data_IF_586180861633
#
_entry.id   IF_586180861633
#
_cell.length_a   1.000
_cell.length_b   1.000
_cell.length_c   1.000
_cell.angle_alpha   90.00
_cell.angle_beta   90.00
_cell.angle_gamma   90.00
#
_symmetry.space_group_name_H-M   'P 1'
#
loop_
_entity.id
_entity.type
_entity.pdbx_description
1 polymer ?
#
# COMPACT_ATOMS: atom_id res chain seq x y z
N UNK A 1 7.30 29.05 12.21
CA UNK A 1 7.87 28.85 11.11
C UNK A 1 7.08 27.28 10.10
N UNK A 2 6.58 26.82 9.71
CA UNK A 2 5.85 26.00 9.17
C UNK A 2 6.54 25.42 7.87
N UNK A 3 7.55 24.06 7.78
CA UNK A 3 7.90 23.59 6.79
C UNK A 3 6.88 22.83 6.90
N UNK A 4 6.15 23.00 5.31
CA UNK A 4 5.21 21.54 4.89
C UNK A 4 6.06 20.89 4.06
N UNK A 5 6.26 19.37 5.14
CA UNK A 5 7.09 18.79 4.02
C UNK A 5 6.09 18.22 3.02
N UNK A 6 6.34 17.68 1.78
CA UNK A 6 6.00 17.33 0.41
C UNK A 6 4.96 16.80 0.91
N UNK A 7 3.61 16.54 0.43
CA UNK A 7 2.96 15.51 0.54
C UNK A 7 3.14 14.19 0.10
N UNK A 8 3.05 13.22 0.05
CA UNK A 8 3.37 11.99 -0.20
C UNK A 8 2.47 11.80 -1.40
N UNK A 9 3.19 11.58 -3.28
CA UNK A 9 2.50 11.55 -3.92
C UNK A 9 3.20 10.26 -4.77
N UNK A 10 1.83 9.67 -4.98
CA UNK A 10 1.95 7.82 -5.92
C UNK A 10 1.40 8.30 -6.97
N UNK A 11 2.45 8.43 -7.91
CA UNK A 11 1.67 8.07 -9.45
C UNK A 11 1.79 6.47 -9.63
N UNK A 12 0.87 6.71 -11.35
CA UNK A 12 0.97 5.38 -11.89
C UNK A 12 2.60 4.27 -12.27
N UNK A 13 3.22 5.33 -12.29
CA UNK A 13 5.22 5.06 -13.22
C UNK A 13 5.55 4.53 -12.01
N UNK A 14 5.09 5.09 -10.18
CA UNK A 14 5.65 4.81 -9.19
C UNK A 14 5.79 3.28 -8.96
N UNK A 15 4.24 2.67 -9.67
CA UNK A 15 4.31 1.01 -9.31
C UNK A 15 5.15 0.52 -9.93
N UNK A 16 5.30 0.83 -10.85
CA UNK A 16 6.55 0.01 -11.86
C UNK A 16 7.94 -0.15 -11.68
N UNK A 17 8.16 0.66 -10.45
CA UNK A 17 9.82 0.67 -9.97
C UNK A 17 10.01 -0.35 -9.07
N UNK A 18 8.98 -1.21 -9.01
CA UNK A 18 9.71 -2.59 -7.89
C UNK A 18 10.55 -3.44 -8.76
N UNK A 19 11.38 -3.34 -8.44
CA UNK A 19 12.59 -4.52 -9.05
C UNK A 19 12.11 -6.22 -8.35
N UNK A 20 12.73 -7.39 -9.32
CA UNK A 20 12.87 -8.46 -8.77
C UNK A 20 13.44 -8.83 -7.21
N UNK A 21 14.51 -8.04 -7.31
CA UNK A 21 14.53 -8.29 -6.10
C UNK A 21 14.56 -8.06 -5.15
N UNK A 22 13.75 -6.54 -4.87
CA UNK A 22 13.13 -6.36 -3.73
C UNK A 22 11.79 -7.28 -3.49
N UNK A 23 10.87 -7.79 -4.30
CA UNK A 23 10.24 -8.59 -4.09
C UNK A 23 10.50 -9.39 -3.61
N UNK A 24 12.26 -10.42 -3.93
CA UNK A 24 13.03 -11.32 -3.49
C UNK A 24 13.13 -11.01 -1.75
N UNK A 25 13.85 -9.98 -1.73
CA UNK A 25 14.52 -9.53 -0.63
C UNK A 25 13.55 -8.67 0.38
N UNK A 26 12.69 -7.74 0.36
CA UNK A 26 11.70 -6.82 0.51
C UNK A 26 12.56 -5.73 0.12
N UNK A 27 11.42 -4.47 0.57
CA UNK A 27 11.59 -3.18 0.47
C UNK A 27 10.99 -2.15 1.19
N UNK A 28 11.32 -0.68 1.34
CA UNK A 28 10.34 0.07 2.03
C UNK A 28 10.20 1.19 0.67
N UNK A 29 10.22 0.85 -0.37
CA UNK A 29 10.26 2.03 -1.47
C UNK A 29 9.38 2.37 -1.60
N UNK A 30 8.32 3.68 -1.73
CA UNK A 30 6.93 3.97 -2.07
C UNK A 30 5.68 3.81 -0.69
N UNK A 31 6.51 3.29 0.49
CA UNK A 31 5.90 3.56 1.59
C UNK A 31 5.63 4.94 1.96
N UNK A 32 4.69 5.23 2.16
CA UNK A 32 4.72 6.93 2.68
C UNK A 32 5.20 6.77 3.81
N UNK A 33 5.88 8.41 4.09
CA UNK A 33 6.42 8.34 5.69
C UNK A 33 5.00 8.39 6.44
N UNK A 34 5.60 7.94 8.27
CA UNK A 34 4.70 7.81 9.00
C UNK A 34 3.99 8.91 9.11
N UNK A 35 4.38 10.15 9.39
CA UNK A 35 4.31 11.09 9.80
C UNK A 35 3.07 11.57 8.46
N UNK A 36 2.67 11.24 7.76
CA UNK A 36 2.11 11.91 6.46
C UNK A 36 1.02 10.63 6.32
N UNK A 37 1.17 9.62 7.06
CA UNK A 37 -0.04 8.39 7.23
C UNK A 37 -1.20 9.40 7.33
N UNK A 38 -2.57 9.27 7.09
CA UNK A 38 -4.13 9.56 7.83
C UNK A 38 -4.01 8.77 9.34
N UNK A 39 -4.31 9.44 10.13
CA UNK A 39 -4.68 8.75 11.00
C UNK A 39 -4.99 7.79 11.74
N UNK A 40 -6.74 7.41 10.82
CA UNK A 40 -7.37 6.48 10.15
C UNK A 40 -7.43 5.13 10.23
N UNK A 41 -5.73 5.24 9.13
CA UNK A 41 -4.89 4.24 8.71
C UNK A 41 -4.24 3.85 9.83
N UNK A 42 -3.85 4.84 10.75
CA UNK A 42 -2.83 4.32 12.00
C UNK A 42 -3.86 3.35 12.72
N UNK A 43 -4.74 4.10 13.01
CA UNK A 43 -5.76 3.09 13.57
C UNK A 43 -6.75 2.40 13.61
N UNK A 44 -6.38 1.89 12.59
CA UNK A 44 -7.15 0.55 11.55
C UNK A 44 -8.14 0.68 10.74
N UNK A 45 -8.48 0.43 9.64
CA UNK A 45 -9.73 0.58 8.60
C UNK A 45 -9.63 -0.14 8.03
N UNK A 46 -10.66 -0.52 7.20
CA UNK A 46 -11.16 -1.35 5.57
C UNK A 46 -9.85 -1.94 5.23
N UNK A 47 -9.01 -0.66 4.97
CA UNK A 47 -8.18 -0.98 4.12
C UNK A 47 -6.82 -1.60 4.52
N UNK A 48 -6.68 -1.12 5.69
CA UNK A 48 -5.43 -1.88 6.48
C UNK A 48 -5.89 -3.24 6.95
N UNK A 49 -6.91 -3.47 7.06
CA UNK A 49 -7.61 -5.34 7.31
C UNK A 49 -7.10 -5.92 6.41
N UNK A 50 -7.34 -5.59 4.89
CA UNK A 50 -6.69 -6.16 4.44
C UNK A 50 -5.50 -6.78 3.99
N UNK A 51 -4.65 -5.88 4.46
CA UNK A 51 -2.98 -5.66 4.09
C UNK A 51 -2.78 -6.59 5.59
N UNK A 52 -3.48 -6.79 6.87
CA UNK A 52 -3.59 -7.27 7.67
C UNK A 52 -3.64 -9.23 7.58
N UNK A 53 -4.48 -9.58 6.50
CA UNK A 53 -5.32 -10.41 6.32
C UNK A 53 -3.89 -11.46 5.32
N UNK A 54 -3.39 -10.11 4.34
CA UNK A 54 -2.21 -10.54 3.65
C UNK A 54 -1.12 -11.14 4.19
N UNK A 55 -0.79 -10.24 5.08
CA UNK A 55 0.39 -9.97 5.92
C UNK A 55 0.30 -11.16 7.28
N UNK A 56 -0.50 -11.66 7.28
CA UNK A 56 -0.93 -13.30 8.52
C UNK A 56 -1.66 -14.10 7.32
N UNK A 57 -1.59 -13.81 6.35
CA UNK A 57 -2.02 -15.59 5.51
C UNK A 57 -3.20 -15.61 5.72
N UNK A 58 -4.06 -14.90 6.10
CA UNK A 58 -5.65 -14.95 6.27
C UNK A 58 -6.70 -14.70 5.26
N UNK A 59 -7.76 -15.50 5.57
CA UNK A 59 -8.95 -15.43 4.25
C UNK A 59 -9.07 -13.69 4.29
N UNK A 60 -8.92 -13.16 3.11
CA UNK A 60 -9.48 -11.73 2.59
C UNK A 60 -11.56 -11.76 3.03
N UNK A 61 -11.42 -10.64 3.68
CA UNK A 61 -12.75 -10.05 3.46
C UNK A 61 -13.66 -10.43 2.40
N UNK A 62 -14.88 -10.47 1.62
CA UNK A 62 -15.41 -10.08 0.72
C UNK A 62 -15.47 -8.66 0.34
N UNK A 63 -14.62 -8.50 -0.38
CA UNK A 63 -14.46 -6.95 -1.11
C UNK A 63 -14.25 -7.21 -2.65
N UNK A 64 -14.87 -6.27 -2.79
CA UNK A 64 -14.92 -5.63 -4.85
C UNK A 64 -13.37 -4.70 -4.71
N UNK A 65 -12.41 -4.68 -5.64
CA UNK A 65 -11.44 -3.28 -5.25
C UNK A 65 -11.82 -2.68 -6.96
N UNK A 66 -12.01 -1.57 -7.13
CA UNK A 66 -12.00 -0.61 -8.36
C UNK A 66 -10.69 0.42 -8.42
N UNK A 67 -10.18 0.08 -9.56
CA UNK A 67 -9.26 1.09 -9.50
C UNK A 67 -9.63 1.94 -9.98
N UNK A 68 -8.73 3.30 -9.29
CA UNK A 68 -9.25 4.63 -9.14
C UNK A 68 -8.70 5.38 -10.64
N UNK A 69 -9.34 6.34 -11.56
CA UNK A 69 -8.55 7.19 -12.70
C UNK A 69 -6.79 7.02 -12.31
N UNK A 70 -6.12 6.89 -13.89
CA UNK A 70 -4.70 6.88 -13.57
C UNK A 70 -4.51 5.62 -13.27
N UNK A 71 -5.36 4.84 -13.23
CA UNK A 71 -4.84 3.28 -12.38
C UNK A 71 -5.63 1.93 -12.74
N UNK A 72 -6.28 2.73 -14.04
CA UNK A 72 -7.22 1.62 -14.69
C UNK A 72 -6.13 0.87 -16.28
N UNK A 73 -4.95 1.01 -16.32
CA UNK A 73 -4.38 -0.34 -17.10
C UNK A 73 -3.85 -1.42 -16.63
N UNK A 74 -4.54 -2.20 -17.55
CA UNK A 74 -3.90 -3.82 -17.20
C UNK A 74 -3.17 -4.32 -16.51
N UNK A 75 -1.90 -3.37 -16.63
CA UNK A 75 -0.43 -3.73 -15.55
C UNK A 75 -0.83 -3.04 -14.12
N UNK A 76 -1.97 -2.46 -13.94
CA UNK A 76 -1.84 -1.61 -12.53
C UNK A 76 -2.46 -2.98 -11.58
N UNK A 77 -2.79 -3.73 -11.60
CA UNK A 77 -3.07 -4.75 -10.71
C UNK A 77 -1.59 -5.68 -10.35
N UNK A 78 -1.21 -6.11 -11.62
CA UNK A 78 0.17 -6.86 -11.60
C UNK A 78 1.13 -6.28 -10.50
N UNK A 79 1.25 -4.13 -11.41
CA UNK A 79 2.10 -4.04 -10.11
C UNK A 79 2.06 -3.82 -8.77
N UNK A 80 0.62 -3.34 -8.57
CA UNK A 80 0.34 -3.05 -7.12
C UNK A 80 0.12 -4.29 -6.25
N UNK A 81 0.05 -5.59 -6.84
CA UNK A 81 0.35 -7.09 -6.35
C UNK A 81 2.07 -7.02 -5.68
N UNK A 82 3.10 -6.74 -6.76
CA UNK A 82 4.30 -6.82 -6.69
C UNK A 82 4.61 -5.21 -5.50
N UNK A 83 4.34 -3.89 -5.38
CA UNK A 83 4.38 -3.50 -4.53
C UNK A 83 4.11 -3.92 -2.93
N UNK A 84 3.18 -4.49 -2.64
CA UNK A 84 2.28 -5.19 -1.65
C UNK A 84 3.31 -6.56 -0.95
N UNK A 85 3.64 -7.48 -2.23
CA UNK A 85 4.07 -8.69 -1.75
C UNK A 85 5.41 -8.08 -1.48
N UNK A 86 6.31 -6.94 -1.64
CA UNK A 86 7.89 -6.70 -1.64
C UNK A 86 7.99 -6.44 -0.19
N UNK A 87 6.56 -5.80 0.51
CA UNK A 87 6.52 -4.46 1.60
C UNK A 87 6.62 -5.98 2.74
N UNK A 88 5.48 -6.81 2.12
CA UNK A 88 5.24 -7.97 3.65
C UNK A 88 6.38 -8.41 3.57
N UNK A 89 7.03 -9.27 2.90
CA UNK A 89 8.52 -9.51 2.59
C UNK A 89 9.82 -8.86 3.67
N UNK A 90 9.45 -7.63 3.72
CA UNK A 90 10.21 -6.83 4.35
C UNK A 90 10.47 -6.99 5.75
N UNK A 91 11.47 -7.01 6.61
CA UNK A 91 11.22 -6.98 7.98
C UNK A 91 11.23 -5.34 8.67
N UNK A 92 11.54 -4.32 7.58
CA UNK A 92 11.35 -2.70 7.79
C UNK A 92 10.03 -1.89 6.96
N UNK A 93 9.99 -1.06 7.29
CA UNK A 93 9.88 -0.58 9.19
C UNK A 93 8.50 -1.52 9.73
N UNK A 94 8.69 -0.80 10.93
CA UNK A 94 8.10 -1.44 12.07
C UNK A 94 6.49 -1.87 11.38
N UNK A 95 5.85 -2.88 11.86
CA UNK A 95 4.43 -3.95 11.61
C UNK A 95 3.79 -2.35 11.45
N UNK A 96 3.50 -1.83 12.62
CA UNK A 96 2.10 -0.37 12.51
C UNK A 96 2.30 0.50 11.44
N UNK A 97 3.52 0.97 11.00
CA UNK A 97 4.21 1.72 9.97
C UNK A 97 4.03 1.19 8.80
N UNK A 98 4.07 -0.22 8.69
CA UNK A 98 4.30 -1.31 7.09
C UNK A 98 2.45 -1.33 7.08
N UNK A 99 1.87 -1.79 8.06
CA UNK A 99 -0.05 -1.59 7.52
C UNK A 99 -0.30 -0.89 7.34
N UNK A 100 0.18 0.26 7.90
CA UNK A 100 -0.83 1.63 7.59
C UNK A 100 -0.13 2.49 6.57
N UNK A 101 0.69 2.49 6.49
CA UNK A 101 1.23 2.75 4.83
C UNK A 101 1.00 2.33 3.70
N UNK A 102 1.01 0.98 4.10
CA UNK A 102 0.57 0.09 2.71
C UNK A 102 -1.05 0.02 2.62
N UNK A 103 -1.69 0.23 4.07
CA UNK A 103 -3.70 0.38 3.31
C UNK A 103 -3.79 1.79 3.12
N UNK A 104 -3.06 3.16 3.05
CA UNK A 104 -2.92 4.37 3.02
C UNK A 104 -2.68 4.33 0.92
N UNK A 105 -1.37 3.67 0.94
CA UNK A 105 -1.05 3.65 -0.82
C UNK A 105 -2.17 2.77 -1.10
N UNK A 106 -2.32 1.74 -0.81
CA UNK A 106 -3.68 0.81 -1.38
C UNK A 106 -4.94 1.78 -2.05
N UNK A 107 -5.59 2.65 -0.45
CA UNK A 107 -6.53 3.65 -0.98
C UNK A 107 -6.32 4.81 -1.83
N UNK A 108 -4.96 5.01 -2.42
CA UNK A 108 -5.04 5.80 -3.23
C UNK A 108 -5.01 5.26 -4.42
N UNK A 109 -4.92 4.20 -4.71
CA UNK A 109 -4.91 3.25 -5.83
C UNK A 109 -6.04 2.82 -6.27
N UNK A 110 -7.32 2.28 -5.27
CA UNK A 110 -8.04 1.52 -5.58
C UNK A 110 -9.22 2.14 -4.69
N UNK A 111 -10.02 1.44 -4.35
CA UNK A 111 -11.70 2.24 -3.68
C UNK A 111 -11.61 0.35 -3.45
N UNK A 112 -12.10 0.43 -2.19
CA UNK A 112 -12.62 -1.00 -1.90
C UNK A 112 -13.81 -1.40 -1.32
N UNK A 113 -14.97 -1.70 -2.17
CA UNK A 113 -16.41 -2.06 -1.68
C UNK A 113 -16.32 -3.10 -1.03
N UNK A 114 -17.78 -3.08 -0.25
CA UNK A 114 -18.03 -4.44 0.51
C UNK A 114 -18.45 -5.27 -0.81
N UNK A 115 -18.20 -6.78 -0.98
CA UNK A 115 -19.29 -7.24 -1.55
C UNK A 115 -20.53 -7.83 -1.40
#
# INVERSE_FOLDING_TARGET
>A
MSQTAPAYNLTRESLNTITDAEIAFGTVKLLPPYAEVPDDFKRGNHYTDVMNCLFFGKALPEIEMEFREGFQDNEAPIQLNRVVSAHLRSFAPKHEHKIAGLGYLLSLVCVLHPA
#
